data_IF_270446186867
#
_entry.id   IF_270446186867
#
_cell.length_a   1.000
_cell.length_b   1.000
_cell.length_c   1.000
_cell.angle_alpha   90.00
_cell.angle_beta   90.00
_cell.angle_gamma   90.00
#
_symmetry.space_group_name_H-M   'P 1'
#
loop_
_entity.id
_entity.type
_entity.pdbx_description
1 polymer ?
#
# COMPACT_ATOMS: atom_id res chain seq x y z
N UNK A 1 1.85 10.39 8.07
CA UNK A 1 1.04 10.31 6.83
C UNK A 1 0.08 11.55 6.56
N UNK A 2 0.18 12.21 7.78
CA UNK A 2 -0.17 13.71 7.05
C UNK A 2 0.83 15.03 6.92
N UNK A 3 2.39 14.50 7.73
CA UNK A 3 3.05 15.09 7.43
C UNK A 3 3.66 15.90 8.44
N UNK A 4 3.20 15.67 9.37
CA UNK A 4 3.25 16.69 10.94
C UNK A 4 4.34 16.12 11.78
N UNK A 5 4.99 15.24 11.03
CA UNK A 5 6.36 14.84 11.73
C UNK A 5 6.26 13.73 13.08
N UNK A 6 4.89 13.59 13.49
CA UNK A 6 4.39 12.26 14.35
C UNK A 6 4.35 11.03 13.95
N UNK A 7 4.29 9.56 14.63
CA UNK A 7 4.22 8.61 13.71
C UNK A 7 3.11 8.26 14.13
N UNK A 8 1.73 8.05 12.88
CA UNK A 8 0.66 7.33 12.51
C UNK A 8 0.57 5.49 12.36
N UNK A 9 -0.30 5.67 12.59
CA UNK A 9 -0.83 3.96 12.89
C UNK A 9 -1.52 3.92 11.62
N UNK A 10 -1.23 2.70 10.66
CA UNK A 10 -2.12 1.88 9.50
C UNK A 10 -2.64 0.70 10.13
N UNK A 11 -3.30 -0.16 9.63
CA UNK A 11 -3.90 -1.33 9.82
C UNK A 11 -4.96 -1.99 8.51
N UNK A 12 -4.02 -3.48 8.78
CA UNK A 12 -5.21 -3.77 7.97
C UNK A 12 -5.82 -5.06 8.03
N UNK A 13 -7.09 -4.96 7.89
CA UNK A 13 -8.64 -5.12 8.28
C UNK A 13 -9.10 -6.52 7.79
N UNK A 14 -8.26 -7.70 8.11
CA UNK A 14 -8.55 -8.91 7.03
C UNK A 14 -9.85 -9.34 6.74
N UNK A 15 -11.00 -9.38 7.39
CA UNK A 15 -12.34 -9.54 7.30
C UNK A 15 -13.71 -8.42 7.06
N UNK A 16 -12.86 -7.68 7.53
CA UNK A 16 -13.36 -5.91 6.43
C UNK A 16 -13.19 -5.24 4.82
N UNK A 17 -12.20 -5.80 4.51
CA UNK A 17 -11.61 -5.68 3.47
C UNK A 17 -11.18 -3.96 3.44
N UNK A 18 -10.83 -3.34 4.46
CA UNK A 18 -10.33 -1.86 4.74
C UNK A 18 -8.79 -2.26 5.20
N UNK A 19 -8.40 -0.96 5.07
CA UNK A 19 -7.30 -0.49 5.93
C UNK A 19 -8.06 0.60 6.60
N UNK A 20 -7.27 1.06 8.03
CA UNK A 20 -8.01 2.15 9.12
C UNK A 20 -6.45 2.50 8.58
N UNK A 21 -6.68 3.60 8.96
CA UNK A 21 -5.42 5.05 9.50
C UNK A 21 -5.96 5.48 10.77
N UNK A 22 -5.17 5.56 11.66
CA UNK A 22 -5.43 6.75 12.99
C UNK A 22 -4.29 7.43 12.67
N UNK A 23 -4.22 8.86 13.04
CA UNK A 23 -3.33 10.19 12.83
C UNK A 23 -3.00 10.33 14.44
N UNK A 24 -1.78 10.42 14.28
CA UNK A 24 -1.16 10.66 15.85
C UNK A 24 -1.40 12.12 16.26
N UNK A 25 -2.01 12.66 17.31
CA UNK A 25 -2.14 14.16 17.71
C UNK A 25 -0.89 15.03 18.54
N UNK A 26 0.47 13.99 18.35
CA UNK A 26 1.78 14.61 18.70
C UNK A 26 1.61 14.12 20.11
N UNK A 27 0.78 13.91 21.28
CA UNK A 27 0.65 13.71 22.40
C UNK A 27 0.57 12.37 23.13
N UNK A 28 0.59 11.31 22.02
CA UNK A 28 0.09 9.92 22.36
C UNK A 28 -1.27 9.59 22.11
N UNK A 29 -2.31 10.30 22.09
CA UNK A 29 -3.78 10.26 21.67
C UNK A 29 -3.72 10.19 19.98
N UNK A 30 -4.72 9.41 19.59
CA UNK A 30 -4.99 9.30 18.51
C UNK A 30 -6.49 9.89 17.77
N UNK A 31 -6.45 10.31 16.82
CA UNK A 31 -7.79 11.15 15.88
C UNK A 31 -8.61 10.07 15.62
N UNK A 32 -9.79 10.43 15.22
CA UNK A 32 -11.09 9.56 14.64
C UNK A 32 -10.15 8.94 13.50
N UNK A 33 -10.62 7.50 13.64
CA UNK A 33 -10.20 6.53 12.73
C UNK A 33 -10.85 6.95 11.29
N UNK A 34 -9.98 6.95 9.83
CA UNK A 34 -10.63 6.52 8.99
C UNK A 34 -10.59 5.27 7.97
N UNK A 35 -11.25 4.67 7.75
CA UNK A 35 -11.23 3.41 6.72
C UNK A 35 -11.42 3.87 5.14
N UNK A 36 -10.44 3.25 4.43
CA UNK A 36 -10.55 3.12 3.11
C UNK A 36 -10.42 1.46 2.46
N UNK A 37 -11.54 1.21 1.80
CA UNK A 37 -11.60 0.17 0.92
C UNK A 37 -10.61 -0.37 0.45
N UNK A 38 -10.34 -1.69 0.57
CA UNK A 38 -9.12 -2.19 -0.22
C UNK A 38 -9.81 -3.47 -1.43
N UNK A 39 -9.02 -4.26 -1.67
CA UNK A 39 -9.08 -5.86 -2.01
C UNK A 39 -9.34 -7.12 -0.94
N UNK A 40 -10.44 -7.63 -1.41
CA UNK A 40 -10.42 -9.21 -0.25
C UNK A 40 -9.64 -9.43 0.12
N UNK A 41 -9.87 -10.34 1.42
CA UNK A 41 -8.52 -10.71 2.73
C UNK A 41 -7.10 -9.48 2.66
N UNK A 42 -7.46 -8.26 3.33
CA UNK A 42 -5.97 -7.49 3.28
C UNK A 42 -5.04 -8.30 4.33
N UNK A 43 -3.85 -8.47 4.05
CA UNK A 43 -3.31 -9.41 5.11
C UNK A 43 -1.47 -9.02 5.01
N UNK A 44 -0.79 -8.29 3.98
CA UNK A 44 -0.06 -7.62 4.11
C UNK A 44 0.32 -5.89 3.80
N UNK A 45 1.19 -5.23 4.75
CA UNK A 45 0.78 -3.70 4.54
C UNK A 45 2.50 -3.21 4.19
N UNK A 46 2.89 -2.57 3.40
CA UNK A 46 3.86 -1.61 3.65
C UNK A 46 3.83 -0.04 2.69
N UNK A 47 4.50 1.02 3.35
CA UNK A 47 4.67 2.18 3.23
C UNK A 47 5.45 2.84 2.60
N UNK A 48 5.65 3.67 1.63
CA UNK A 48 6.32 4.04 0.71
C UNK A 48 5.97 5.54 0.23
N UNK A 49 6.57 6.15 -0.74
CA UNK A 49 5.88 7.42 -1.77
C UNK A 49 6.79 6.55 -2.66
N UNK A 50 5.42 6.10 -3.71
CA UNK A 50 5.48 5.61 -4.41
C UNK A 50 5.32 6.15 -5.91
N UNK A 51 5.01 7.41 -5.80
CA UNK A 51 4.65 8.51 -7.28
C UNK A 51 5.60 9.11 -6.78
N UNK A 52 6.93 9.62 -6.10
CA UNK A 52 7.66 10.45 -5.81
C UNK A 52 7.01 11.85 -5.40
N UNK A 53 5.91 12.07 -4.68
CA UNK A 53 5.35 13.24 -4.38
C UNK A 53 6.06 14.05 -3.36
N UNK A 54 6.79 13.28 -2.24
CA UNK A 54 7.48 13.19 -1.01
C UNK A 54 6.13 12.60 0.04
N UNK A 55 5.02 12.33 0.00
CA UNK A 55 4.66 11.85 0.65
C UNK A 55 4.03 10.25 0.78
N UNK A 56 3.92 9.58 2.04
CA UNK A 56 4.04 8.23 2.42
C UNK A 56 2.32 7.89 1.81
N UNK A 57 2.45 7.19 0.56
CA UNK A 57 1.45 6.14 0.02
C UNK A 57 1.63 4.48 0.62
N UNK A 58 0.53 3.54 0.79
CA UNK A 58 0.01 2.41 0.85
C UNK A 58 -0.07 1.54 -0.12
N UNK A 59 0.77 0.56 0.06
CA UNK A 59 0.53 -0.72 -0.62
C UNK A 59 -0.04 -1.84 0.43
N UNK A 60 -1.10 -2.73 -0.24
CA UNK A 60 -1.52 -3.73 1.07
C UNK A 60 -1.50 -4.44 -0.52
N UNK A 61 -1.21 -5.86 0.25
CA UNK A 61 -1.33 -7.30 -0.22
C UNK A 61 -2.89 -7.78 0.29
N UNK A 62 -4.00 -8.18 -1.19
CA UNK A 62 -4.95 -8.65 -1.07
C UNK A 62 -4.70 -10.40 -1.00
N UNK A 63 -5.51 -11.37 -0.07
CA UNK A 63 -5.12 -12.34 -0.21
C UNK A 63 -6.05 -13.41 -0.68
N UNK A 64 -7.74 -12.88 -0.67
CA UNK A 64 -8.71 -13.74 -1.17
C UNK A 64 -9.17 -13.18 -2.47
N UNK A 65 -8.54 -11.80 -2.78
CA UNK A 65 -9.06 -10.89 -4.79
C UNK A 65 -7.87 -11.30 -5.29
N UNK A 66 -6.38 -12.07 -4.76
CA UNK A 66 -5.31 -12.04 -5.63
C UNK A 66 -4.39 -10.71 -6.37
N UNK A 67 -4.91 -9.68 -5.14
CA UNK A 67 -4.92 -8.34 -5.78
C UNK A 67 -3.83 -7.84 -4.81
N UNK A 68 -2.93 -6.51 -5.16
CA UNK A 68 -2.18 -5.21 -4.35
C UNK A 68 -3.22 -4.12 -4.70
N UNK A 69 -3.71 -3.60 -4.16
CA UNK A 69 -4.46 -2.17 -3.62
C UNK A 69 -3.05 -1.33 -3.26
N UNK A 70 -3.28 -0.12 -3.54
CA UNK A 70 -2.52 0.76 -3.57
C UNK A 70 -3.41 1.60 -3.28
N UNK A 71 -3.05 2.87 -2.46
CA UNK A 71 -4.15 4.00 -1.75
C UNK A 71 -2.60 4.96 -1.73
N UNK A 72 -2.82 5.98 -2.94
CA UNK A 72 -2.19 7.27 -2.94
C UNK A 72 -2.65 8.31 -1.65
N UNK A 73 -1.41 8.90 -1.49
CA UNK A 73 -1.80 9.84 -0.48
C UNK A 73 -1.91 11.09 -1.07
N UNK A 74 -2.77 11.60 -0.65
CA UNK A 74 -3.34 13.63 -1.24
C UNK A 74 -3.10 14.45 -0.25
N UNK A 75 -2.29 13.85 0.70
CA UNK A 75 -1.68 14.95 2.00
C UNK A 75 -2.76 14.69 2.98
N UNK A 76 -2.11 15.75 4.67
CA UNK A 76 -3.01 16.19 5.37
C UNK A 76 -3.97 14.39 5.89
N UNK A 77 -3.18 13.07 5.52
CA UNK A 77 -3.50 11.70 5.73
C UNK A 77 -4.70 11.85 5.41
N UNK A 78 -5.14 12.10 3.80
CA UNK A 78 -6.05 11.87 3.06
C UNK A 78 -6.16 10.71 2.28
N UNK A 79 -5.79 9.58 1.80
CA UNK A 79 -6.30 8.89 0.68
C UNK A 79 -6.76 8.95 -0.45
N UNK A 80 -6.42 8.57 -1.58
CA UNK A 80 -7.43 8.17 -2.84
C UNK A 80 -7.78 6.79 -2.37
N UNK A 81 -8.80 6.74 -3.43
CA UNK A 81 -9.96 5.37 -3.44
C UNK A 81 -8.52 4.03 -4.05
N UNK A 82 -8.48 3.20 -3.30
CA UNK A 82 -7.73 2.14 -3.48
C UNK A 82 -7.58 1.66 -5.23
N UNK A 83 -6.33 1.59 -5.73
CA UNK A 83 -6.56 0.91 -6.84
C UNK A 83 -5.69 -0.09 -7.19
N UNK A 84 -6.38 -1.16 -7.26
CA UNK A 84 -6.09 -2.61 -7.33
C UNK A 84 -5.07 -3.48 -8.97
N UNK A 85 -4.15 -4.13 -8.36
CA UNK A 85 -3.14 -4.60 -9.64
C UNK A 85 -3.31 -6.24 -9.51
N UNK A 86 -3.63 -7.13 -10.43
CA UNK A 86 -3.06 -8.49 -10.16
C UNK A 86 -1.96 -8.72 -9.79
N UNK A 87 -1.65 -9.56 -8.69
CA UNK A 87 -0.32 -10.18 -8.33
C UNK A 87 -0.48 -11.57 -8.53
N UNK A 88 -1.44 -12.25 -9.31
CA UNK A 88 -1.29 -13.62 -9.01
C UNK A 88 -2.24 -14.23 -8.55
N UNK A 89 -1.45 -15.24 -7.25
CA UNK A 89 -2.45 -16.21 -6.72
C UNK A 89 -2.39 -16.42 -5.29
N UNK A 90 -3.32 -15.30 -4.30
CA UNK A 90 -2.92 -16.09 -2.85
C UNK A 90 -2.04 -14.69 -2.57
N UNK A 91 -1.88 -13.30 -2.58
CA UNK A 91 -0.95 -12.31 -2.14
C UNK A 91 -0.90 -12.21 -0.41
N UNK A 92 0.67 -12.59 -0.05
CA UNK A 92 0.52 -12.80 1.17
C UNK A 92 1.38 -11.11 1.76
N UNK A 93 2.11 -10.68 1.30
CA UNK A 93 2.95 -9.48 1.28
C UNK A 93 3.75 -8.42 -0.05
N UNK A 94 3.82 -7.36 0.54
CA UNK A 94 4.18 -6.70 -0.57
C UNK A 94 5.43 -5.97 0.68
N UNK A 95 6.60 -5.89 -0.32
CA UNK A 95 7.75 -5.09 0.25
C UNK A 95 7.84 -3.54 -0.26
N UNK A 96 7.98 -2.71 -0.42
CA UNK A 96 8.40 -1.79 -1.03
C UNK A 96 10.13 -1.25 -1.45
N UNK A 97 10.51 -1.23 -2.41
CA UNK A 97 12.00 -0.41 -2.41
C UNK A 97 12.50 -0.17 -3.67
N UNK A 98 13.45 0.59 -3.97
CA UNK A 98 14.01 0.25 -5.72
C UNK A 98 14.92 -0.46 -5.80
N UNK A 99 14.37 -1.52 -6.97
CA UNK A 99 14.88 -2.87 -7.29
C UNK A 99 15.30 -2.84 -8.55
N UNK A 100 15.17 -1.79 -9.30
CA UNK A 100 16.24 -2.14 -10.05
C UNK A 100 17.27 -0.51 -10.52
N UNK A 101 17.47 -0.20 -9.79
CA UNK A 101 18.21 1.30 -9.39
C UNK A 101 18.03 2.27 -10.33
N UNK A 102 16.76 2.68 -10.45
CA UNK A 102 16.04 3.91 -11.43
C UNK A 102 15.77 4.83 -10.62
N UNK A 103 15.78 4.27 -9.70
CA UNK A 103 14.99 6.50 -8.42
C UNK A 103 13.51 5.72 -8.12
N UNK A 104 13.09 5.00 -8.76
CA UNK A 104 11.57 5.44 -7.85
C UNK A 104 11.32 3.98 -7.34
N UNK A 105 10.51 4.25 -6.19
CA UNK A 105 10.25 2.98 -5.75
C UNK A 105 9.52 1.44 -6.18
N UNK A 106 9.61 0.32 -6.63
CA UNK A 106 9.00 -0.65 -6.83
C UNK A 106 7.95 -1.47 -5.93
N UNK A 107 7.25 -2.39 -6.26
CA UNK A 107 6.26 -3.49 -5.38
C UNK A 107 6.81 -4.48 -5.54
N UNK A 108 7.17 -5.23 -4.88
CA UNK A 108 7.79 -6.71 -4.43
C UNK A 108 6.90 -7.45 -3.76
N UNK A 109 5.84 -8.47 -4.61
CA UNK A 109 4.91 -9.08 -4.12
C UNK A 109 5.32 -10.39 -3.36
N UNK A 110 4.75 -11.22 -2.62
CA UNK A 110 4.81 -12.75 -2.06
C UNK A 110 4.09 -13.28 -2.32
N UNK A 111 3.65 -13.85 -3.20
CA UNK A 111 2.09 -14.76 -3.60
C UNK A 111 2.61 -16.34 -3.26
N UNK A 112 1.58 -16.83 -2.68
CA UNK A 112 1.51 -18.23 -2.35
C UNK A 112 0.68 -19.34 -3.72
N UNK A 113 2.07 -19.95 -4.52
CA UNK A 113 1.40 -20.69 -5.62
C UNK A 113 1.82 -21.93 -4.58
N UNK A 114 0.72 -22.95 -5.22
CA UNK A 114 0.86 -24.45 -5.22
C UNK A 114 2.18 -24.97 -5.41
N UNK A 115 2.85 -24.46 -6.21
CA UNK A 115 4.68 -24.81 -6.43
C UNK A 115 5.60 -23.34 -5.66
N UNK A 116 6.08 -23.62 -4.55
CA UNK A 116 7.25 -22.95 -3.87
C UNK A 116 8.22 -22.22 -4.05
N UNK A 117 7.75 -21.03 -4.99
CA UNK A 117 8.92 -19.91 -5.47
C UNK A 117 8.26 -18.77 -5.28
N UNK A 118 8.81 -17.51 -4.98
CA UNK A 118 8.17 -16.34 -4.97
C UNK A 118 8.48 -15.80 -6.41
N UNK A 119 6.93 -15.83 -6.95
CA UNK A 119 6.81 -14.87 -8.32
C UNK A 119 5.91 -13.87 -8.11
N UNK A 120 6.35 -12.70 -8.17
CA UNK A 120 5.76 -11.47 -8.70
C UNK A 120 6.59 -10.44 -8.44
N UNK A 121 6.76 -9.88 -9.49
CA UNK A 121 7.86 -8.84 -9.56
C UNK A 121 6.86 -7.38 -10.18
N UNK A 122 6.52 -6.75 -9.69
CA UNK A 122 5.70 -5.30 -10.60
C UNK A 122 6.80 -4.76 -10.40
N UNK A 123 7.22 -3.92 -11.90
CA UNK A 123 7.91 -3.31 -12.24
C UNK A 123 7.13 -1.88 -12.30
N UNK A 124 7.43 -0.61 -11.28
CA UNK A 124 6.38 0.59 -11.53
C UNK A 124 7.20 1.32 -12.82
N UNK A 125 7.44 0.90 -13.91
CA UNK A 125 8.11 1.99 -14.72
C UNK A 125 6.15 2.24 -15.75
N UNK A 126 5.21 1.38 -15.52
CA UNK A 126 4.08 1.87 -16.17
C UNK A 126 2.84 2.65 -14.90
N UNK A 127 3.67 3.13 -13.86
CA UNK A 127 2.63 4.68 -13.11
C UNK A 127 3.42 5.32 -13.84
N UNK A 128 3.99 5.88 -14.29
CA UNK A 128 4.85 7.27 -14.73
C UNK A 128 4.13 7.47 -16.13
N UNK A 129 3.71 6.71 -16.27
CA UNK A 129 2.48 7.20 -17.89
C UNK A 129 0.69 7.51 -17.66
N UNK A 130 0.71 7.20 -16.18
CA UNK A 130 -0.71 7.71 -15.70
C UNK A 130 -1.02 8.68 -14.79
N UNK A 131 0.20 9.63 -14.43
CA UNK A 131 0.11 10.30 -13.10
C UNK A 131 0.79 11.58 -13.30
N UNK A 132 1.10 11.53 -14.57
CA UNK A 132 1.99 13.16 -14.87
C UNK A 132 0.54 13.87 -16.02
N UNK A 133 -0.37 14.46 -15.14
CA UNK A 133 -0.72 15.92 -16.10
C UNK A 133 -1.03 16.73 -14.71
#
# INVERSE_FOLDING_TARGET
LDGDGDLDVVTANHFADDVTVLLNNGDGTFGAHVSYGVGDGPVGLSLGDLNGDGKVDIAVANSFSDSVSVLMNLGAGVLAPAQDFPCGDSCQDVAIGDLDNDGDLDLAVRARQSSSHVKSLILTHTLNNWVKE
#
